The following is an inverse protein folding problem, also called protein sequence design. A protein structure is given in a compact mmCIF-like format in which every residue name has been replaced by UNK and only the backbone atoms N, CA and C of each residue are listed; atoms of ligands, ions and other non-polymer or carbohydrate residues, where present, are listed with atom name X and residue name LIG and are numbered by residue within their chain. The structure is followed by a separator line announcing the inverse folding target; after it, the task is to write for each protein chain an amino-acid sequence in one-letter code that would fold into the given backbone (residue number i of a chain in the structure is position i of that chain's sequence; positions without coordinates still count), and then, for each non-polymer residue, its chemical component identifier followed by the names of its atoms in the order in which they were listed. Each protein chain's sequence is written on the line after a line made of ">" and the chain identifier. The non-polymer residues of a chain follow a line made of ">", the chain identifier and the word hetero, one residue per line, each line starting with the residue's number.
data_IF_813095042626
#
_entry.id   IF_813095042626
#
_cell.length_a   1.000
_cell.length_b   1.000
_cell.length_c   1.000
_cell.angle_alpha   90.00
_cell.angle_beta   90.00
_cell.angle_gamma   90.00
#
_symmetry.space_group_name_H-M   'P 1'
#
loop_
_entity.id
_entity.type
_entity.pdbx_description
1 polymer ?
#
# COMPACT_ATOMS: atom_id res chain seq x y z
N UNK A 1 10.31 6.66 -21.02
CA UNK A 1 10.27 4.59 -20.45
C UNK A 1 9.12 4.61 -20.92
N UNK A 2 8.46 3.27 -21.35
CA UNK A 2 7.21 2.94 -21.36
C UNK A 2 7.14 1.76 -20.48
N UNK A 3 5.73 1.87 -20.28
CA UNK A 3 5.31 0.98 -18.99
C UNK A 3 3.98 0.52 -19.69
N UNK A 4 4.06 -0.86 -20.33
CA UNK A 4 3.26 -1.59 -21.00
C UNK A 4 1.74 -1.67 -20.56
N UNK A 5 1.67 -1.11 -18.84
CA UNK A 5 0.49 -1.68 -18.53
C UNK A 5 -0.21 -0.19 -18.33
N UNK A 6 -1.28 -0.30 -19.09
CA UNK A 6 -2.27 1.08 -18.81
C UNK A 6 -2.82 1.43 -17.67
N UNK A 7 -2.99 2.48 -17.15
CA UNK A 7 -3.69 3.13 -16.12
C UNK A 7 -4.15 2.56 -14.55
N UNK A 8 -2.86 2.10 -14.10
CA UNK A 8 -2.14 1.31 -13.08
C UNK A 8 -1.42 2.47 -12.09
N UNK A 9 -2.11 2.21 -11.00
CA UNK A 9 -1.36 2.87 -9.44
C UNK A 9 -0.73 1.71 -8.79
N UNK A 10 1.09 2.20 -8.42
CA UNK A 10 2.38 1.37 -8.03
C UNK A 10 2.35 1.72 -6.61
N UNK A 11 1.69 0.71 -5.51
CA UNK A 11 2.10 1.10 -4.43
C UNK A 11 3.09 0.58 -3.56
N UNK A 12 3.72 1.01 -2.54
CA UNK A 12 4.54 0.08 -1.98
C UNK A 12 4.25 1.25 0.08
N UNK A 13 4.18 -0.30 0.76
CA UNK A 13 3.96 -0.10 2.22
C UNK A 13 5.23 -0.29 3.59
N UNK A 14 5.40 -0.07 3.96
CA UNK A 14 6.41 -0.22 5.03
C UNK A 14 5.97 0.04 6.54
N UNK A 15 6.53 -0.70 7.34
CA UNK A 15 6.09 -0.48 9.09
C UNK A 15 7.16 -0.40 9.61
N UNK A 16 7.79 0.20 10.63
CA UNK A 16 8.65 0.33 11.40
C UNK A 16 8.51 0.47 12.79
N UNK A 17 8.92 -0.59 13.56
CA UNK A 17 8.68 -0.78 15.25
C UNK A 17 9.84 -0.24 15.73
N UNK A 18 9.09 0.57 16.51
CA UNK A 18 10.67 1.22 17.63
C UNK A 18 10.45 0.16 18.75
N UNK A 19 11.55 -0.69 19.05
CA UNK A 19 11.83 -1.46 20.28
C UNK A 19 12.23 -0.97 21.57
N UNK A 20 12.64 0.75 21.68
CA UNK A 20 12.54 1.31 22.81
C UNK A 20 11.63 1.60 23.80
N UNK A 21 10.29 1.59 22.44
CA UNK A 21 9.13 2.31 22.77
C UNK A 21 7.67 1.61 22.62
N UNK A 22 7.46 0.46 23.74
CA UNK A 22 7.05 -0.77 23.38
C UNK A 22 5.51 -1.07 22.48
N UNK A 23 4.70 0.23 22.04
CA UNK A 23 3.60 0.21 21.42
C UNK A 23 3.31 1.75 20.04
N UNK A 24 4.58 1.89 19.50
CA UNK A 24 4.41 2.76 18.52
C UNK A 24 5.08 2.02 17.17
N UNK A 25 4.24 2.18 16.03
CA UNK A 25 4.66 1.65 15.25
C UNK A 25 4.31 2.80 13.51
N UNK A 26 5.57 3.23 13.03
CA UNK A 26 5.74 4.03 11.93
C UNK A 26 5.02 3.34 10.51
N UNK A 27 3.75 3.61 10.21
CA UNK A 27 3.80 3.07 9.43
C UNK A 27 3.92 3.98 7.81
N UNK A 28 4.89 3.61 6.40
CA UNK A 28 4.55 4.37 5.70
C UNK A 28 4.12 3.83 4.31
N UNK A 29 3.52 4.74 3.31
CA UNK A 29 3.12 4.57 2.32
C UNK A 29 3.42 5.32 1.48
N UNK A 30 3.43 4.59 -0.33
CA UNK A 30 4.38 5.43 -1.48
C UNK A 30 3.21 5.04 -1.97
N UNK A 31 2.54 6.37 -3.22
CA UNK A 31 1.98 5.68 -4.62
C UNK A 31 2.17 6.45 -5.43
N UNK A 32 2.58 5.78 -6.71
CA UNK A 32 2.79 6.41 -8.33
C UNK A 32 1.60 7.07 -8.88
N UNK A 33 1.82 8.40 -9.18
CA UNK A 33 0.75 9.75 -9.44
C UNK A 33 0.63 9.05 -11.14
N UNK A 34 1.51 8.68 -12.08
CA UNK A 34 1.90 8.59 -13.71
C UNK A 34 1.81 8.11 -14.04
N UNK A 35 1.77 7.59 -15.07
CA UNK A 35 1.35 6.21 -16.28
C UNK A 35 3.37 5.99 -16.44
N UNK A 36 4.12 6.83 -15.77
CA UNK A 36 5.47 6.32 -16.45
C UNK A 36 6.06 5.77 -14.78
N UNK A 37 5.48 5.65 -13.65
CA UNK A 37 5.95 5.52 -12.58
C UNK A 37 6.82 6.84 -12.30
N UNK A 38 6.70 7.92 -12.37
CA UNK A 38 8.19 8.70 -11.87
C UNK A 38 7.64 9.91 -10.59
N UNK A 39 6.62 10.02 -10.93
CA UNK A 39 6.23 10.91 -9.55
C UNK A 39 5.57 9.79 -8.75
N UNK A 40 5.79 10.57 -7.38
CA UNK A 40 5.14 9.19 -6.36
C UNK A 40 4.50 10.85 -4.87
N UNK A 41 3.21 10.42 -4.65
CA UNK A 41 2.62 10.28 -3.24
C UNK A 41 3.50 9.88 -2.10
N UNK A 42 3.93 10.59 -1.08
CA UNK A 42 3.82 9.53 0.09
C UNK A 42 3.23 10.15 1.55
N UNK A 43 3.09 9.08 2.21
CA UNK A 43 2.05 9.48 3.37
C UNK A 43 2.93 8.39 4.89
N UNK A 44 3.13 9.43 5.87
CA UNK A 44 3.64 8.52 7.39
C UNK A 44 2.58 8.63 8.12
N UNK A 45 2.45 7.80 8.95
CA UNK A 45 1.22 7.62 9.95
C UNK A 45 1.70 7.08 11.18
N UNK A 46 1.33 7.26 12.39
CA UNK A 46 1.59 6.78 13.79
C UNK A 46 0.72 5.95 14.34
N UNK A 47 1.02 4.45 14.88
CA UNK A 47 -0.48 3.39 15.22
C UNK A 47 -0.10 2.36 16.25
N UNK A 48 -1.08 2.36 17.29
CA UNK A 48 -0.73 1.28 18.00
C UNK A 48 0.06 0.12 17.57
N UNK A 49 1.05 -0.94 18.19
CA UNK A 49 1.35 -1.36 17.23
C UNK A 49 0.79 -3.00 16.89
N UNK A 50 -0.63 -3.40 17.59
CA UNK A 50 -1.62 -4.43 17.40
C UNK A 50 -2.59 -3.70 16.61
N UNK A 51 -2.32 -2.57 15.82
CA UNK A 51 -3.70 -2.06 14.65
C UNK A 51 -2.64 -1.88 13.45
N UNK A 52 -1.48 -2.37 13.36
CA UNK A 52 -0.21 -2.23 11.75
C UNK A 52 -0.87 -3.03 11.02
N UNK A 53 -1.37 -4.55 11.24
CA UNK A 53 -1.52 -5.42 10.12
C UNK A 53 -2.89 -5.54 10.06
N UNK A 54 -3.98 -4.84 10.59
CA UNK A 54 -5.53 -4.63 9.89
C UNK A 54 -6.18 -3.48 9.87
N UNK A 55 -5.47 -2.38 10.11
CA UNK A 55 -6.33 -0.89 10.10
C UNK A 55 -5.46 -0.01 8.56
N UNK A 56 -4.34 0.22 9.02
CA UNK A 56 -3.21 0.71 8.35
C UNK A 56 -3.66 0.50 6.75
N UNK A 57 -3.59 -0.19 6.06
CA UNK A 57 -3.86 -0.36 4.70
C UNK A 57 -5.07 0.34 4.24
N UNK A 58 -5.97 0.23 5.06
CA UNK A 58 -7.66 1.16 4.22
C UNK A 58 -7.60 2.49 4.76
N UNK A 59 -6.94 3.16 5.04
CA UNK A 59 -6.73 4.48 4.74
C UNK A 59 -5.61 5.18 4.17
N UNK A 60 -4.62 4.84 4.06
CA UNK A 60 -3.97 5.29 3.10
C UNK A 60 -4.38 4.53 1.65
N UNK A 61 -5.14 3.55 1.34
CA UNK A 61 -5.13 3.18 0.51
C UNK A 61 -6.60 4.01 -0.29
N UNK A 62 -6.96 4.54 0.48
CA UNK A 62 -8.22 5.73 0.11
C UNK A 62 -7.34 6.86 -0.24
N UNK A 63 -6.61 7.52 0.65
CA UNK A 63 -6.42 8.72 0.30
C UNK A 63 -5.01 9.05 -0.93
N UNK A 64 -4.17 7.94 -1.35
CA UNK A 64 -3.57 7.64 -2.18
C UNK A 64 -4.22 7.23 -3.56
N UNK A 65 -5.79 6.70 -3.58
CA UNK A 65 -6.58 6.81 -4.51
C UNK A 65 -6.85 8.14 -4.75
N UNK A 66 -7.30 8.96 -3.79
CA UNK A 66 -7.76 10.34 -4.25
C UNK A 66 -6.67 11.17 -4.98
N UNK A 67 -5.78 11.26 -4.11
CA UNK A 67 -4.45 11.58 -4.80
C UNK A 67 -4.28 11.40 -6.35
N UNK A 68 -4.69 9.99 -6.23
CA UNK A 68 -4.64 9.34 -8.08
C UNK A 68 -5.42 10.42 -9.08
N UNK A 69 -6.61 10.13 -8.61
CA UNK A 69 -7.63 10.93 -9.37
C UNK A 69 -7.93 12.01 -9.31
N UNK A 70 -7.16 12.69 -8.17
CA UNK A 70 -6.92 13.92 -8.67
C UNK A 70 -5.98 14.89 -9.65
N UNK A 71 -4.88 13.92 -9.66
CA UNK A 71 -3.63 13.95 -10.55
C UNK A 71 -4.06 13.76 -12.17
N UNK A 72 -4.90 12.87 -12.28
CA UNK A 72 -5.69 12.04 -13.53
C UNK A 72 -6.53 12.39 -14.06
N UNK A 73 -7.16 13.52 -13.74
CA UNK A 73 -8.76 14.08 -14.02
C UNK A 73 -9.75 13.38 -14.08
N UNK A 74 -9.38 13.21 -12.75
CA UNK A 74 -10.84 12.11 -11.94
C UNK A 74 -10.92 10.49 -12.36
N UNK A 75 -10.16 10.58 -13.56
CA UNK A 75 -9.56 8.92 -13.40
C UNK A 75 -9.51 8.01 -12.38
N UNK A 76 -9.97 6.85 -12.11
CA UNK A 76 -9.57 5.99 -11.30
C UNK A 76 -8.50 4.63 -11.85
N UNK A 77 -7.63 4.31 -11.22
CA UNK A 77 -6.82 3.11 -11.83
C UNK A 77 -7.23 1.94 -11.77
N UNK A 78 -7.50 0.98 -13.24
CA UNK A 78 -7.53 -0.16 -13.10
C UNK A 78 -7.43 -1.36 -12.67
N UNK A 79 -6.01 -0.58 -12.42
CA UNK A 79 -4.92 -1.85 -11.49
C UNK A 79 -4.45 -1.29 -10.43
N UNK A 80 -4.21 -2.41 -9.24
CA UNK A 80 -3.98 -1.74 -8.17
C UNK A 80 -2.16 -2.55 -8.04
N UNK A 81 -1.26 -2.42 -7.96
CA UNK A 81 0.20 -3.07 -7.53
C UNK A 81 0.49 -2.37 -6.07
N UNK A 82 0.78 -3.30 -4.87
CA UNK A 82 0.68 -2.74 -3.93
C UNK A 82 1.90 -4.11 -3.52
N UNK A 83 3.11 -3.60 -3.59
CA UNK A 83 4.69 -4.20 -2.79
C UNK A 83 4.62 -3.89 -0.82
N UNK A 84 4.22 -5.12 -0.12
CA UNK A 84 4.57 -4.49 0.82
C UNK A 84 5.83 -5.21 1.48
N UNK A 85 6.85 -4.42 2.06
CA UNK A 85 8.17 -5.26 2.79
C UNK A 85 8.08 -5.24 4.30
N UNK A 86 8.70 -6.06 4.85
CA UNK A 86 8.92 -5.92 5.94
C UNK A 86 8.11 -7.00 6.84
N UNK A 87 7.60 -7.81 6.02
CA UNK A 87 6.98 -9.12 6.68
C UNK A 87 7.48 -10.56 6.96
N UNK A 88 7.43 -10.83 7.97
CA UNK A 88 7.78 -12.73 7.95
C UNK A 88 7.00 -13.24 7.81
N UNK A 89 8.06 -14.13 8.11
CA UNK A 89 6.94 -15.63 7.00
C UNK A 89 5.76 -16.34 8.38
N UNK A 90 5.38 -15.77 9.48
CA UNK A 90 4.41 -15.52 10.73
C UNK A 90 3.55 -14.66 10.38
N UNK A 91 3.64 -13.67 9.69
CA UNK A 91 2.72 -12.83 9.16
C UNK A 91 1.80 -12.46 7.89
N UNK A 92 2.18 -13.85 6.94
CA UNK A 92 2.14 -14.02 5.82
C UNK A 92 0.00 -14.13 5.95
N UNK A 93 -0.14 -15.13 6.41
CA UNK A 93 -1.50 -15.55 6.78
C UNK A 93 -2.23 -13.91 6.51
N UNK A 94 -2.31 -13.60 7.71
CA UNK A 94 -2.75 -12.33 8.41
C UNK A 94 -2.87 -11.23 7.22
N UNK A 95 -1.64 -10.85 6.68
CA UNK A 95 -2.04 -9.83 5.42
C UNK A 95 -2.08 -10.20 4.56
N UNK A 96 -2.28 -11.57 3.55
CA UNK A 96 -3.19 -11.76 2.53
C UNK A 96 -4.98 -12.12 2.79
N UNK A 97 -5.62 -12.56 4.26
CA UNK A 97 -6.73 -11.54 4.64
C UNK A 97 -6.67 -9.90 4.76
N UNK A 98 -6.00 -9.06 4.85
CA UNK A 98 -6.83 -8.35 6.03
C UNK A 98 -6.40 -7.30 4.27
N UNK A 99 -5.36 -7.36 3.54
CA UNK A 99 -5.73 -6.93 2.20
C UNK A 99 -6.83 -6.93 1.38
N UNK A 100 -7.52 -8.26 1.60
CA UNK A 100 -8.28 -8.83 0.88
C UNK A 100 -9.96 -7.34 1.66
N UNK A 101 -10.44 -7.00 2.62
CA UNK A 101 -11.34 -7.05 3.37
C UNK A 101 -11.97 -4.93 3.02
N UNK A 102 -10.50 -4.34 3.20
CA UNK A 102 -10.26 -3.23 2.73
C UNK A 102 -10.59 -2.76 1.37
N UNK A 103 -10.50 -3.75 0.69
CA UNK A 103 -10.80 -3.48 -0.59
C UNK A 103 -12.38 -3.74 -1.42
N UNK A 104 -12.85 -4.12 -0.25
CA UNK A 104 -14.42 -4.21 -0.47
C UNK A 104 -15.19 -2.77 -0.80
N UNK A 105 -14.61 -2.19 -0.59
CA UNK A 105 -15.19 -1.02 -1.18
C UNK A 105 -14.79 0.22 -1.91
N UNK A 106 -13.84 -0.50 -2.79
CA UNK A 106 -13.29 -0.09 -4.01
C UNK A 106 -13.52 -1.24 -5.21
N UNK A 107 -14.70 -0.53 -6.39
CA UNK A 107 -15.42 -1.07 -7.36
C UNK A 107 -14.25 -2.43 -7.93
N UNK A 108 -15.23 -3.43 -7.71
CA UNK A 108 -15.04 -5.08 -8.16
C UNK A 108 -14.25 -5.30 -9.22
N UNK A 109 -14.91 -4.04 -10.43
CA UNK A 109 -13.69 -3.77 -11.43
C UNK A 109 -12.31 -3.76 -11.69
N UNK A 110 -11.66 -3.43 -10.36
CA UNK A 110 -10.31 -3.28 -10.13
C UNK A 110 -9.48 -4.55 -9.45
N UNK A 111 -8.21 -4.95 -10.21
CA UNK A 111 -7.55 -6.29 -9.91
C UNK A 111 -6.57 -5.65 -9.12
N UNK A 112 -7.17 -6.26 -7.94
CA UNK A 112 -5.33 -6.15 -7.02
C UNK A 112 -4.33 -7.47 -6.60
N UNK A 113 -3.21 -6.58 -7.03
CA UNK A 113 -2.37 -7.33 -7.06
C UNK A 113 -1.75 -7.25 -5.89
N UNK A 114 -1.01 -7.47 -4.72
CA UNK A 114 -0.51 -7.67 -3.82
C UNK A 114 0.65 -8.53 -3.84
N UNK A 115 1.73 -7.71 -3.41
CA UNK A 115 3.33 -8.60 -3.77
C UNK A 115 3.88 -8.59 -2.58
N UNK A 116 4.23 -9.52 -1.77
CA UNK A 116 4.81 -9.78 -0.28
C UNK A 116 5.98 -9.76 -0.66
N UNK A 117 7.14 -8.41 -0.01
CA UNK A 117 8.29 -8.56 -0.11
C UNK A 117 9.12 -8.50 1.15
N UNK A 118 10.33 -9.61 1.04
CA UNK A 118 10.85 -9.98 2.17
C UNK A 118 12.34 -9.31 2.25
N UNK A 119 12.90 -8.40 2.10
CA UNK A 119 13.97 -8.30 1.85
C UNK A 119 15.06 -8.76 2.86
N UNK A 120 15.42 -9.75 2.75
CA UNK A 120 16.84 -10.20 3.37
C UNK A 120 18.21 -9.49 3.53
N UNK A 121 18.50 -8.64 4.57
CA UNK A 121 19.71 -8.69 4.37
C UNK A 121 20.61 -9.41 4.62
N UNK A 122 21.51 -10.38 4.00
CA UNK A 122 22.88 -11.14 3.74
C UNK A 122 23.95 -10.30 4.71
#
# INVERSE_FOLDING_TARGET
>A
MHIPLSNMIVMGCNAYHNAGSRNRTAGVFVASMNQTVTRWYSRVSFFSTHEELGIMPTQHLRDCLSKYTQANLGALPERIIIFRDGVSDGQIPQVSIVTIPCTNDIPLSHVIHCVMMQMKLN
#
